data_IF_654838666217
#
_entry.id   IF_654838666217
#
_cell.length_a   1.000
_cell.length_b   1.000
_cell.length_c   1.000
_cell.angle_alpha   90.00
_cell.angle_beta   90.00
_cell.angle_gamma   90.00
#
_symmetry.space_group_name_H-M   'P 1'
#
loop_
_entity.id
_entity.type
_entity.pdbx_description
1 polymer ?
#
# COMPACT_ATOMS: atom_id res chain seq x y z
N UNK A 1 -2.00 -18.67 -44.04
CA UNK A 1 -0.37 -18.80 -44.07
C UNK A 1 -0.13 -17.31 -43.21
N UNK A 2 0.72 -17.31 -42.02
CA UNK A 2 1.16 -18.68 -41.42
C UNK A 2 1.56 -18.21 -39.70
N UNK A 3 0.96 -18.89 -38.99
CA UNK A 3 1.64 -18.53 -37.31
C UNK A 3 2.96 -19.52 -36.99
N UNK A 4 3.54 -18.72 -36.29
CA UNK A 4 3.85 -19.29 -34.84
C UNK A 4 4.08 -18.06 -33.55
N UNK A 5 3.02 -18.55 -32.37
CA UNK A 5 3.93 -19.47 -31.17
C UNK A 5 5.16 -19.14 -30.63
N UNK A 6 5.02 -19.01 -29.43
CA UNK A 6 6.10 -19.70 -28.37
C UNK A 6 6.99 -19.01 -27.71
N UNK A 7 7.32 -18.70 -26.59
CA UNK A 7 7.45 -19.50 -25.85
C UNK A 7 7.99 -18.90 -24.46
N UNK A 8 7.37 -19.23 -23.33
CA UNK A 8 7.53 -19.15 -21.75
C UNK A 8 8.94 -20.18 -21.10
N UNK A 9 9.76 -18.79 -20.94
CA UNK A 9 11.12 -19.60 -19.76
C UNK A 9 11.31 -18.18 -18.67
N UNK A 10 11.09 -18.66 -17.64
CA UNK A 10 11.63 -19.34 -16.63
C UNK A 10 12.85 -18.41 -16.09
N UNK A 11 13.40 -17.39 -15.01
CA UNK A 11 14.30 -17.81 -14.36
C UNK A 11 15.26 -16.59 -14.06
N UNK A 12 15.44 -15.76 -13.12
CA UNK A 12 16.51 -14.72 -12.58
C UNK A 12 16.02 -15.20 -10.79
N UNK A 13 17.36 -16.24 -10.41
CA UNK A 13 17.87 -16.36 -9.07
C UNK A 13 18.81 -15.14 -9.34
N UNK A 14 19.05 -14.25 -8.58
CA UNK A 14 19.85 -12.99 -8.44
C UNK A 14 20.55 -13.94 -7.35
N UNK A 15 22.01 -14.70 -7.53
CA UNK A 15 22.78 -15.23 -6.80
C UNK A 15 24.05 -13.95 -6.07
N UNK A 16 23.97 -13.36 -5.04
CA UNK A 16 24.99 -12.35 -4.51
C UNK A 16 26.28 -13.26 -4.12
N UNK A 17 27.34 -13.28 -5.07
CA UNK A 17 28.86 -13.14 -5.07
C UNK A 17 29.52 -13.08 -3.81
N UNK A 18 30.20 -13.87 -3.02
CA UNK A 18 31.59 -13.92 -2.21
C UNK A 18 32.37 -13.54 -2.70
N UNK A 19 33.59 -12.32 -1.94
CA UNK A 19 34.85 -12.48 -1.94
C UNK A 19 35.34 -10.91 -1.15
N UNK A 20 35.77 -11.70 -0.02
CA UNK A 20 36.77 -11.30 0.44
C UNK A 20 38.25 -12.34 0.95
N UNK A 21 39.34 -12.17 0.20
CA UNK A 21 40.64 -12.47 -0.24
C UNK A 21 41.51 -12.75 1.40
N UNK A 22 41.69 -13.83 1.99
CA UNK A 22 43.07 -13.99 2.77
C UNK A 22 44.53 -13.57 2.91
N UNK A 23 44.89 -13.18 3.53
CA UNK A 23 46.26 -14.32 4.29
C UNK A 23 47.10 -13.59 5.34
N UNK A 24 48.20 -14.39 5.93
CA UNK A 24 47.66 -15.29 7.63
C UNK A 24 49.31 -15.05 8.52
N UNK A 25 48.63 -16.47 9.28
CA UNK A 25 49.63 -16.91 10.09
C UNK A 25 50.09 -16.15 11.46
N UNK A 26 50.50 -17.28 12.73
CA UNK A 26 51.48 -17.22 13.50
C UNK A 26 51.70 -16.62 14.77
N UNK A 27 50.32 -17.09 16.03
CA UNK A 27 50.80 -17.49 17.22
C UNK A 27 50.19 -18.59 17.70
N UNK A 28 50.59 -19.71 18.17
CA UNK A 28 50.47 -20.86 18.75
C UNK A 28 50.15 -20.38 20.13
N UNK A 29 48.39 -20.99 21.34
CA UNK A 29 49.18 -21.26 22.26
C UNK A 29 47.79 -21.59 22.79
N UNK A 30 47.88 -23.63 22.75
CA UNK A 30 47.48 -24.26 24.28
C UNK A 30 45.66 -24.59 24.51
N UNK A 31 45.32 -25.56 24.21
CA UNK A 31 44.16 -25.85 24.77
C UNK A 31 44.07 -26.39 26.21
N UNK A 32 43.49 -25.90 27.19
CA UNK A 32 43.22 -25.98 28.25
C UNK A 32 42.02 -27.10 27.89
N UNK A 33 41.49 -28.37 28.25
CA UNK A 33 40.38 -28.97 28.83
C UNK A 33 38.94 -28.23 29.38
N UNK A 34 38.14 -29.29 29.09
CA UNK A 34 36.72 -28.49 30.39
C UNK A 34 36.49 -28.40 31.52
N UNK A 35 36.34 -27.41 32.21
CA UNK A 35 36.13 -27.46 33.40
C UNK A 35 34.54 -26.72 33.05
N UNK A 36 33.98 -27.89 33.79
CA UNK A 36 32.37 -27.39 33.90
C UNK A 36 32.42 -26.97 35.26
N UNK A 37 32.27 -25.64 35.71
CA UNK A 37 31.64 -25.58 36.76
C UNK A 37 30.22 -24.35 36.73
N UNK A 38 29.28 -25.10 36.85
CA UNK A 38 28.33 -24.57 37.18
C UNK A 38 27.75 -24.03 38.18
N UNK A 39 27.85 -22.59 38.46
CA UNK A 39 26.96 -21.95 40.06
C UNK A 39 26.52 -21.01 39.13
N UNK A 40 25.57 -21.03 39.19
CA UNK A 40 24.12 -20.65 39.58
C UNK A 40 23.74 -19.55 39.80
N UNK A 41 23.34 -19.09 38.68
CA UNK A 41 21.93 -18.24 38.74
C UNK A 41 20.82 -19.52 38.37
N UNK A 42 20.10 -20.33 39.10
CA UNK A 42 18.99 -20.83 39.17
C UNK A 42 17.72 -20.27 38.94
N UNK A 43 17.73 -19.99 37.75
CA UNK A 43 16.04 -19.33 37.30
C UNK A 43 15.07 -20.56 37.67
N UNK A 44 13.99 -20.25 38.61
CA UNK A 44 13.07 -21.72 38.61
C UNK A 44 12.57 -21.85 37.46
N UNK A 45 12.85 -23.14 36.59
CA UNK A 45 11.61 -23.93 35.90
C UNK A 45 10.76 -22.68 34.96
N UNK A 46 11.56 -22.92 33.67
CA UNK A 46 10.11 -22.84 32.38
C UNK A 46 10.51 -23.35 31.36
N UNK A 47 11.77 -24.58 31.48
CA UNK A 47 11.79 -25.57 30.42
C UNK A 47 11.20 -26.65 30.18
N UNK A 48 10.23 -26.74 31.31
CA UNK A 48 9.48 -28.92 31.48
C UNK A 48 8.11 -27.97 31.03
N UNK A 49 7.95 -27.63 29.78
CA UNK A 49 6.82 -27.48 29.07
C UNK A 49 6.77 -28.12 27.70
N UNK A 50 5.98 -29.62 27.21
CA UNK A 50 6.12 -29.82 26.19
C UNK A 50 5.63 -28.84 24.97
N UNK A 51 6.29 -28.53 23.81
CA UNK A 51 5.36 -28.02 23.18
C UNK A 51 4.53 -28.05 22.50
N UNK A 52 3.55 -26.87 23.18
CA UNK A 52 2.29 -26.50 22.96
C UNK A 52 2.14 -26.26 21.44
N UNK A 53 1.82 -26.78 20.67
CA UNK A 53 1.43 -26.60 19.40
C UNK A 53 0.62 -25.23 19.38
N UNK A 54 0.72 -24.09 19.34
CA UNK A 54 0.06 -23.22 19.33
C UNK A 54 -0.89 -23.30 18.08
N UNK A 55 -2.24 -23.42 18.13
CA UNK A 55 -2.90 -23.85 16.71
C UNK A 55 -2.42 -22.12 16.23
N UNK A 56 -2.42 -22.52 14.55
CA UNK A 56 -1.64 -20.64 14.02
C UNK A 56 -2.77 -20.17 14.26
N UNK A 57 -2.06 -19.14 14.99
CA UNK A 57 -2.96 -17.56 15.19
C UNK A 57 -2.49 -17.42 13.66
N UNK A 58 -4.00 -17.80 13.28
CA UNK A 58 -4.87 -17.03 12.05
C UNK A 58 -3.79 -15.46 11.98
N UNK A 59 -2.96 -15.01 11.24
CA UNK A 59 -2.42 -13.64 11.15
C UNK A 59 -3.78 -12.73 10.54
N UNK A 60 -4.63 -12.90 11.70
CA UNK A 60 -5.29 -11.42 11.56
C UNK A 60 -4.70 -9.96 11.49
N UNK A 61 -4.82 -9.79 10.26
CA UNK A 61 -3.95 -8.52 9.60
C UNK A 61 -4.17 -7.93 10.67
N UNK A 62 -3.12 -7.59 11.43
CA UNK A 62 -2.99 -6.42 12.31
C UNK A 62 -2.92 -5.17 11.49
N UNK A 63 -4.05 -4.29 11.56
CA UNK A 63 -4.13 -3.20 11.00
C UNK A 63 -2.46 -2.53 10.94
N UNK A 64 -1.53 -2.94 9.88
CA UNK A 64 -0.36 -2.13 9.65
C UNK A 64 -0.66 -0.33 9.98
N UNK A 65 0.08 -0.14 10.70
CA UNK A 65 -0.25 1.15 11.62
C UNK A 65 0.00 2.08 9.66
N UNK A 66 -1.27 2.90 9.72
CA UNK A 66 -1.05 3.48 8.48
C UNK A 66 0.00 4.39 8.60
N UNK A 67 0.32 4.69 7.32
CA UNK A 67 1.49 5.56 7.23
C UNK A 67 0.69 7.19 7.61
N UNK A 68 1.21 7.90 8.53
CA UNK A 68 0.42 9.07 9.32
C UNK A 68 0.03 10.46 7.31
N UNK A 69 0.52 10.16 6.93
CA UNK A 69 0.56 10.63 5.20
C UNK A 69 -1.05 9.48 5.00
N UNK A 70 -1.14 8.58 4.63
CA UNK A 70 -2.24 7.74 4.13
C UNK A 70 -3.16 8.03 5.04
N UNK A 71 -3.53 8.35 6.74
CA UNK A 71 -4.58 8.80 7.35
C UNK A 71 -4.29 10.27 6.89
N UNK A 72 -3.99 10.66 6.92
CA UNK A 72 -4.03 12.43 5.90
C UNK A 72 -4.89 12.56 4.62
N UNK A 73 -4.11 11.60 3.69
CA UNK A 73 -5.26 11.30 2.63
C UNK A 73 -6.56 11.01 2.67
N UNK A 74 -7.04 9.92 3.88
CA UNK A 74 -8.10 9.37 3.78
C UNK A 74 -8.99 10.99 4.31
N UNK A 75 -8.41 11.32 5.08
CA UNK A 75 -9.20 12.51 6.27
C UNK A 75 -9.86 13.53 5.06
N UNK A 76 -8.31 13.56 4.11
CA UNK A 76 -9.08 15.02 3.24
C UNK A 76 -9.52 14.81 2.32
N UNK A 77 -9.79 13.56 1.72
CA UNK A 77 -10.56 13.26 0.64
C UNK A 77 -12.06 12.55 1.11
N UNK A 78 -12.29 12.03 2.55
CA UNK A 78 -13.42 12.12 3.09
C UNK A 78 -14.01 13.64 3.34
N UNK A 79 -13.50 14.57 3.76
CA UNK A 79 -14.13 16.22 3.81
C UNK A 79 -14.01 16.58 2.02
N UNK A 80 -13.67 16.29 1.13
CA UNK A 80 -13.57 16.85 -0.19
C UNK A 80 -14.75 16.01 -0.94
N UNK A 81 -14.91 14.81 -0.41
CA UNK A 81 -15.99 14.18 -1.27
C UNK A 81 -17.77 14.54 -0.21
N UNK A 82 -17.36 15.01 1.22
CA UNK A 82 -18.55 15.37 1.80
C UNK A 82 -18.87 16.93 1.43
N UNK A 83 -18.09 17.80 1.19
CA UNK A 83 -17.91 18.99 0.55
C UNK A 83 -18.79 18.83 -1.01
N UNK A 84 -18.26 17.85 -1.96
CA UNK A 84 -18.64 17.51 -3.46
C UNK A 84 -20.23 16.89 -2.96
N UNK A 85 -20.61 16.25 -2.11
CA UNK A 85 -22.03 15.99 -1.86
C UNK A 85 -23.01 17.10 -1.33
N UNK A 86 -22.74 18.15 -0.76
CA UNK A 86 -23.09 19.06 0.10
C UNK A 86 -23.36 19.99 -1.20
N UNK A 87 -22.48 19.57 -2.57
CA UNK A 87 -22.83 20.46 -4.07
C UNK A 87 -21.50 21.61 -3.87
N UNK A 88 -20.81 22.00 -3.16
CA UNK A 88 -19.50 22.81 -3.85
C UNK A 88 -18.63 21.88 -3.16
N UNK A 89 -17.08 22.59 -3.15
CA UNK A 89 -15.85 22.44 -2.90
C UNK A 89 -15.17 23.00 -2.26
N UNK A 90 -14.81 22.63 -0.99
CA UNK A 90 -13.66 23.95 -0.29
C UNK A 90 -11.96 23.80 -1.11
N UNK A 91 -12.00 25.01 -2.07
CA UNK A 91 -10.46 25.17 -2.07
C UNK A 91 -9.28 25.17 -1.09
N UNK A 92 -10.17 25.64 -0.19
CA UNK A 92 -9.11 26.68 1.06
C UNK A 92 -7.83 25.28 0.83
N UNK A 93 -8.29 24.19 0.87
CA UNK A 93 -7.30 23.14 0.89
C UNK A 93 -6.17 22.61 -0.25
N UNK A 94 -6.54 23.36 -1.30
CA UNK A 94 -5.74 23.15 -2.51
C UNK A 94 -4.82 24.20 -2.97
N UNK A 95 -3.91 23.95 -4.10
CA UNK A 95 -3.15 24.81 -4.58
C UNK A 95 -3.96 25.38 -5.42
N UNK A 96 -3.27 26.99 -5.54
CA UNK A 96 -3.92 27.64 -6.96
C UNK A 96 -4.46 27.06 -8.03
N UNK A 97 -3.09 26.23 -8.67
CA UNK A 97 -3.61 25.37 -10.23
C UNK A 97 -3.97 24.38 -9.53
N UNK A 98 -4.55 23.59 -8.43
CA UNK A 98 -5.49 22.23 -8.71
C UNK A 98 -6.68 23.47 -8.57
N UNK A 99 -6.69 24.21 -7.43
CA UNK A 99 -8.54 25.01 -7.32
C UNK A 99 -8.88 25.79 -8.73
N UNK A 100 -7.98 26.21 -9.78
CA UNK A 100 -7.89 26.73 -11.04
C UNK A 100 -8.85 25.79 -12.22
N UNK A 101 -7.99 24.52 -11.68
CA UNK A 101 -8.43 23.95 -12.72
C UNK A 101 -9.90 22.86 -12.36
N UNK A 102 -10.07 23.10 -11.14
CA UNK A 102 -11.12 22.15 -10.78
C UNK A 102 -12.50 22.70 -10.72
N UNK A 103 -12.39 24.47 -10.27
CA UNK A 103 -13.02 25.61 -10.21
C UNK A 103 -14.19 25.65 -11.26
N UNK A 104 -13.77 25.34 -12.85
CA UNK A 104 -14.71 25.84 -14.13
C UNK A 104 -15.66 23.89 -14.18
N UNK A 105 -14.97 22.69 -13.63
CA UNK A 105 -15.64 21.57 -13.59
C UNK A 105 -16.94 21.18 -12.25
N UNK A 106 -16.36 21.88 -11.34
CA UNK A 106 -16.80 21.20 -9.92
C UNK A 106 -18.45 21.32 -10.09
N UNK A 107 -18.72 22.17 -10.55
CA UNK A 107 -20.79 21.58 -10.63
C UNK A 107 -20.87 20.34 -11.61
N UNK A 108 -20.32 20.37 -12.35
CA UNK A 108 -19.91 18.55 -13.01
C UNK A 108 -19.62 17.34 -12.27
N UNK A 109 -18.91 17.44 -11.56
CA UNK A 109 -17.98 16.77 -10.47
C UNK A 109 -18.89 16.46 -9.08
N UNK A 110 -19.31 17.90 -8.86
CA UNK A 110 -20.46 17.45 -7.36
C UNK A 110 -21.42 16.89 -8.41
N UNK A 111 -22.14 16.91 -9.16
CA UNK A 111 -23.02 16.77 -9.67
C UNK A 111 -23.08 14.77 -10.09
N UNK A 112 -21.41 14.42 -10.12
CA UNK A 112 -21.14 13.37 -10.48
C UNK A 112 -21.35 12.62 -9.14
N UNK A 113 -20.56 12.97 -8.22
CA UNK A 113 -20.39 12.50 -6.90
C UNK A 113 -21.60 12.28 -6.33
N UNK A 114 -22.43 13.27 -6.28
CA UNK A 114 -23.78 12.68 -5.65
C UNK A 114 -24.20 11.63 -6.78
N UNK A 115 -24.12 11.46 -8.13
CA UNK A 115 -24.98 10.62 -8.50
C UNK A 115 -24.79 8.98 -8.09
N UNK A 116 -23.42 9.21 -7.47
CA UNK A 116 -22.44 7.93 -6.96
C UNK A 116 -23.25 7.53 -5.72
N UNK A 117 -23.88 8.36 -5.29
CA UNK A 117 -24.36 7.52 -4.26
C UNK A 117 -23.57 7.57 -2.52
N UNK A 118 -24.48 7.38 -1.63
CA UNK A 118 -23.61 7.00 -0.24
C UNK A 118 -21.98 6.57 -0.58
N UNK A 119 -21.08 7.39 0.96
CA UNK A 119 -19.98 6.59 0.89
C UNK A 119 -19.87 5.80 1.95
N UNK A 120 -19.71 4.50 1.19
CA UNK A 120 -19.57 2.78 2.35
C UNK A 120 -17.97 2.94 2.82
N UNK A 121 -17.17 3.39 2.33
CA UNK A 121 -15.63 2.45 2.13
C UNK A 121 -13.99 3.46 1.43
N UNK A 122 -13.20 3.68 2.31
CA UNK A 122 -12.14 4.22 1.48
C UNK A 122 -11.18 3.51 2.27
N UNK A 123 -10.76 2.66 0.73
CA UNK A 123 -9.52 2.26 1.22
C UNK A 123 -7.89 2.66 0.40
N UNK A 124 -7.45 2.37 1.08
CA UNK A 124 -5.95 2.75 0.30
C UNK A 124 -5.12 1.59 -0.05
N UNK A 125 -5.16 1.87 -1.83
CA UNK A 125 -4.56 1.01 -2.97
C UNK A 125 -2.61 0.96 -3.08
N UNK A 126 -2.15 2.11 -3.02
CA UNK A 126 -1.06 2.44 -2.93
C UNK A 126 -0.28 3.90 -3.12
N UNK A 127 0.76 3.72 -3.97
CA UNK A 127 1.27 5.29 -3.78
C UNK A 127 1.66 5.42 -6.06
N UNK A 128 1.12 6.60 -6.31
CA UNK A 128 1.38 6.69 -7.68
C UNK A 128 1.97 7.98 -7.94
N UNK A 129 3.40 8.19 -8.50
CA UNK A 129 3.97 9.30 -8.92
C UNK A 129 4.03 10.24 -7.80
N UNK A 130 4.49 9.89 -6.49
CA UNK A 130 4.49 10.39 -5.33
C UNK A 130 3.23 11.30 -4.53
N UNK A 131 2.00 10.48 -4.93
CA UNK A 131 0.92 10.30 -4.84
C UNK A 131 0.43 9.64 -3.99
N UNK A 132 -0.23 9.60 -3.12
CA UNK A 132 -1.15 8.28 -2.12
C UNK A 132 -2.77 8.46 -2.90
N UNK A 133 -2.40 6.67 -3.45
CA UNK A 133 -3.67 6.25 -3.86
C UNK A 133 -4.47 5.43 -3.00
N UNK A 134 -6.33 6.12 -3.49
CA UNK A 134 -7.08 5.56 -2.70
C UNK A 134 -8.18 4.74 -3.61
N UNK A 135 -9.22 3.84 -3.23
CA UNK A 135 -10.30 3.42 -3.52
C UNK A 135 -11.05 3.74 -3.10
N UNK A 136 -12.53 4.25 -3.44
CA UNK A 136 -13.17 5.02 -2.71
C UNK A 136 -14.87 4.17 -3.17
N UNK A 137 -15.06 3.57 -2.29
CA UNK A 137 -16.55 2.99 -2.73
C UNK A 137 -17.86 3.42 -2.30
N UNK A 138 -18.62 3.56 -3.51
CA UNK A 138 -20.13 4.15 -2.78
C UNK A 138 -20.97 3.34 -3.63
N UNK A 139 -21.67 3.68 -2.48
CA UNK A 139 -23.70 2.16 -2.97
C UNK A 139 -23.58 1.89 -4.47
N UNK A 140 -23.09 2.88 -5.38
CA UNK A 140 -23.66 2.64 -6.88
C UNK A 140 -22.04 2.37 -7.25
N UNK A 141 -21.22 2.49 -7.21
CA UNK A 141 -19.89 2.10 -8.16
C UNK A 141 -18.43 2.49 -7.23
N UNK A 142 -17.60 1.80 -7.45
CA UNK A 142 -16.19 2.10 -7.20
C UNK A 142 -15.53 3.15 -8.52
N UNK A 143 -14.05 3.95 -7.28
CA UNK A 143 -13.96 4.92 -7.60
C UNK A 143 -12.66 4.93 -7.12
N UNK A 144 -11.43 5.67 -8.10
CA UNK A 144 -10.04 5.51 -7.82
C UNK A 144 -9.66 7.10 -7.81
N UNK A 145 -9.54 7.46 -6.48
CA UNK A 145 -8.84 9.10 -6.01
C UNK A 145 -7.08 8.75 -6.00
N UNK A 146 -6.20 9.82 -6.30
CA UNK A 146 -4.97 9.72 -6.08
C UNK A 146 -5.17 11.27 -5.97
N UNK A 147 -3.73 11.18 -4.43
CA UNK A 147 -4.30 12.62 -3.59
C UNK A 147 -2.63 13.16 -3.47
N UNK A 148 -2.11 14.23 -3.97
CA UNK A 148 -0.54 14.25 -3.62
C UNK A 148 -0.54 15.86 -2.83
N UNK A 149 0.20 15.58 -1.72
CA UNK A 149 0.85 17.39 -1.12
C UNK A 149 1.86 18.05 -1.58
N UNK A 150 1.83 18.97 -0.95
CA UNK A 150 2.78 19.76 -1.26
C UNK A 150 3.52 19.83 -0.08
N UNK A 151 4.60 21.04 -0.73
CA UNK A 151 5.70 20.85 1.19
C UNK A 151 4.83 22.12 1.91
N UNK A 152 3.59 22.98 1.30
CA UNK A 152 2.96 23.33 2.49
C UNK A 152 2.08 23.18 2.86
N UNK A 153 1.49 21.40 2.73
CA UNK A 153 0.94 20.66 3.18
C UNK A 153 -0.55 20.93 2.44
N UNK A 154 -0.65 21.42 1.31
CA UNK A 154 -1.91 21.91 0.86
C UNK A 154 -1.94 20.45 -0.82
N UNK A 155 -3.25 20.28 -1.04
CA UNK A 155 -3.42 19.57 -2.24
C UNK A 155 -2.87 19.89 -3.48
N UNK A 156 -1.65 19.38 -4.29
CA UNK A 156 -0.71 19.31 -5.24
C UNK A 156 -1.58 18.50 -6.35
N UNK A 157 -1.81 17.89 -5.99
CA UNK A 157 -2.74 17.21 -7.22
C UNK A 157 -3.57 16.24 -6.52
N UNK A 158 -5.04 16.22 -7.02
CA UNK A 158 -6.04 15.38 -6.77
C UNK A 158 -6.69 15.09 -8.56
N UNK A 159 -6.69 13.89 -8.88
CA UNK A 159 -7.50 13.03 -9.71
C UNK A 159 -8.35 12.20 -9.32
N UNK A 160 -9.12 12.30 -9.69
CA UNK A 160 -10.48 11.74 -10.15
C UNK A 160 -10.68 10.76 -10.89
N UNK A 161 -10.67 9.18 -10.79
CA UNK A 161 -11.02 8.48 -12.27
C UNK A 161 -11.95 7.55 -11.67
N UNK A 162 -13.00 7.06 -12.60
CA UNK A 162 -13.94 5.76 -12.22
C UNK A 162 -13.56 4.68 -12.49
N UNK A 163 -13.40 3.67 -11.92
CA UNK A 163 -12.85 2.80 -12.18
C UNK A 163 -13.47 1.96 -12.89
N UNK A 164 -12.65 1.07 -13.93
CA UNK A 164 -13.16 0.26 -15.00
C UNK A 164 -14.33 -0.55 -14.47
N UNK A 165 -15.42 -0.14 -14.41
CA UNK A 165 -16.41 -1.52 -14.10
C UNK A 165 -15.46 -2.48 -15.07
N UNK A 166 -15.78 -4.00 -14.60
CA UNK A 166 -15.35 -5.21 -15.80
C UNK A 166 -15.81 -4.92 -16.61
N UNK A 167 -14.68 -4.78 -17.83
CA UNK A 167 -15.30 -4.23 -18.99
C UNK A 167 -16.94 -5.47 -19.84
N UNK A 168 -18.27 -4.75 -20.62
CA UNK A 168 -18.41 -5.84 -21.03
C UNK A 168 -18.12 -6.74 -21.74
N UNK A 169 -18.09 -7.74 -22.10
CA UNK A 169 -17.86 -8.76 -22.61
C UNK A 169 -17.71 -8.46 -24.27
N UNK A 170 -16.56 -8.15 -25.09
CA UNK A 170 -16.70 -7.06 -26.03
C UNK A 170 -17.91 -7.92 -27.09
N UNK A 171 -18.83 -7.32 -27.86
CA UNK A 171 -19.66 -7.66 -28.70
C UNK A 171 -18.68 -8.66 -29.41
N UNK A 172 -19.01 -9.97 -29.77
CA UNK A 172 -18.43 -11.31 -30.43
C UNK A 172 -18.77 -10.42 -31.70
N UNK A 173 -17.77 -10.45 -32.39
CA UNK A 173 -17.42 -9.56 -33.92
C UNK A 173 -18.18 -11.12 -34.57
N UNK A 174 -19.22 -11.14 -35.04
CA UNK A 174 -20.48 -11.58 -35.73
C UNK A 174 -19.92 -11.55 -37.12
N UNK A 175 -19.15 -12.31 -38.04
CA UNK A 175 -18.45 -12.11 -39.22
C UNK A 175 -19.90 -13.42 -40.09
#
# INVERSE_FOLDING_TARGET
MHTPRQTLITGAILALVAGLMATPALAQQTPPAPDSDVAAARLPNAFDGTPRTAPPVAVQQTPTAEAPDVARGRETLTAVIADAQDGSLDFTGFTDDVADRLRPVEAELTAAIQSFGALESIAYVGHQNGADMFEVRFESLLTQWVIGFDGDDRIAVLLFREAPDEAPPAPSSGN
#
